data_IF_327363757065
#
_entry.id   IF_327363757065
#
_cell.length_a   1.000
_cell.length_b   1.000
_cell.length_c   1.000
_cell.angle_alpha   90.00
_cell.angle_beta   90.00
_cell.angle_gamma   90.00
#
_symmetry.space_group_name_H-M   'P 1'
#
loop_
_entity.id
_entity.type
_entity.pdbx_description
1 polymer ?
#
# COMPACT_ATOMS: atom_id res chain seq x y z
N UNK A 1 -9.88 -13.83 -2.08
CA UNK A 1 -8.87 -12.39 -2.15
C UNK A 1 -7.49 -13.68 -2.00
N UNK A 2 -6.59 -12.48 -2.91
CA UNK A 2 -4.83 -13.09 -2.77
C UNK A 2 -3.52 -11.77 -2.54
N UNK A 3 -3.03 -11.90 -1.71
CA UNK A 3 -1.86 -11.37 -1.47
C UNK A 3 -0.90 -11.46 -2.38
N UNK A 4 -0.22 -10.64 -2.52
CA UNK A 4 1.14 -10.83 -3.93
C UNK A 4 2.05 -10.20 -3.03
N UNK A 5 3.23 -10.78 -2.73
CA UNK A 5 4.70 -10.38 -1.70
C UNK A 5 5.37 -9.47 -2.72
N UNK A 6 5.37 -10.20 -4.05
CA UNK A 6 6.41 -9.12 -5.17
C UNK A 6 5.25 -9.06 -5.87
N UNK A 7 6.03 -7.33 -6.48
CA UNK A 7 5.24 -6.68 -7.92
C UNK A 7 6.24 -6.84 -8.84
N UNK A 8 7.24 -8.00 -8.71
CA UNK A 8 8.11 -8.33 -9.40
C UNK A 8 8.03 -9.54 -10.51
N UNK A 9 6.43 -9.33 -11.12
CA UNK A 9 6.12 -10.56 -11.81
C UNK A 9 7.08 -10.59 -13.24
N UNK A 10 6.98 -11.98 -13.89
CA UNK A 10 7.38 -11.82 -15.80
C UNK A 10 6.69 -11.46 -16.58
N UNK A 11 5.04 -10.90 -16.19
CA UNK A 11 4.10 -10.76 -16.54
C UNK A 11 3.34 -9.54 -15.53
N UNK A 12 2.47 -9.07 -16.64
CA UNK A 12 1.56 -8.01 -15.94
C UNK A 12 0.64 -8.61 -15.24
N UNK A 13 -0.07 -7.70 -13.57
CA UNK A 13 -0.67 -8.30 -12.63
C UNK A 13 -1.88 -8.96 -13.35
N UNK A 14 -2.57 -7.80 -13.87
CA UNK A 14 -3.92 -7.83 -14.39
C UNK A 14 -4.08 -9.01 -15.55
N UNK A 15 -3.11 -9.42 -16.01
CA UNK A 15 -3.66 -10.45 -17.04
C UNK A 15 -3.63 -11.91 -15.85
N UNK A 16 -2.76 -12.27 -14.99
CA UNK A 16 -3.11 -13.27 -13.67
C UNK A 16 -4.61 -13.12 -13.29
N UNK A 17 -4.90 -11.54 -12.95
CA UNK A 17 -6.13 -11.60 -11.97
C UNK A 17 -7.45 -11.78 -13.20
N UNK A 18 -7.14 -11.47 -14.62
CA UNK A 18 -8.48 -12.27 -15.47
C UNK A 18 -8.31 -14.01 -15.88
N UNK A 19 -6.90 -14.08 -15.79
CA UNK A 19 -7.07 -15.47 -16.00
C UNK A 19 -7.39 -16.43 -14.71
N UNK A 20 -6.95 -15.96 -13.69
CA UNK A 20 -8.00 -16.57 -12.48
C UNK A 20 -9.40 -15.75 -12.18
N UNK A 21 -9.78 -15.34 -12.60
CA UNK A 21 -11.27 -14.81 -12.51
C UNK A 21 -11.86 -15.72 -13.91
N UNK A 22 -11.62 -16.10 -15.09
CA UNK A 22 -12.05 -16.72 -15.61
C UNK A 22 -11.92 -18.03 -15.14
N UNK A 23 -11.29 -18.78 -14.64
CA UNK A 23 -11.04 -19.56 -13.99
C UNK A 23 -12.17 -19.91 -13.57
N UNK A 24 -12.21 -19.21 -12.17
CA UNK A 24 -13.50 -18.99 -11.31
C UNK A 24 -14.97 -19.08 -11.75
N UNK A 25 -14.94 -18.48 -12.52
CA UNK A 25 -16.14 -18.51 -13.63
C UNK A 25 -16.44 -19.34 -14.21
N UNK A 26 -15.50 -20.18 -14.96
CA UNK A 26 -15.79 -21.41 -15.81
C UNK A 26 -15.99 -22.61 -14.61
N UNK A 27 -15.37 -22.62 -13.53
CA UNK A 27 -14.97 -24.02 -12.36
C UNK A 27 -16.40 -24.05 -11.44
N UNK A 28 -17.33 -22.80 -12.14
CA UNK A 28 -18.66 -23.24 -11.49
C UNK A 28 -19.99 -24.06 -11.91
N UNK A 29 -19.58 -24.17 -13.83
CA UNK A 29 -19.96 -24.76 -14.33
C UNK A 29 -20.38 -26.37 -13.61
N UNK A 30 -21.66 -27.19 -13.68
CA UNK A 30 -21.85 -28.23 -12.81
C UNK A 30 -21.20 -28.18 -11.32
N UNK A 31 -20.83 -27.55 -11.01
CA UNK A 31 -20.37 -27.06 -9.22
C UNK A 31 -21.67 -26.90 -8.55
N UNK A 32 -21.65 -28.10 -7.51
CA UNK A 32 -22.82 -27.66 -6.37
C UNK A 32 -22.90 -26.90 -5.76
N UNK A 33 -22.67 -25.70 -6.00
CA UNK A 33 -22.24 -24.43 -5.45
C UNK A 33 -22.41 -23.49 -6.78
N UNK A 34 -22.57 -23.73 -7.52
CA UNK A 34 -22.36 -22.93 -8.49
C UNK A 34 -23.14 -22.96 -9.48
N UNK A 35 -23.67 -23.04 -10.91
CA UNK A 35 -24.72 -23.86 -12.02
C UNK A 35 -24.72 -24.69 -12.61
N UNK A 36 -25.63 -25.19 -12.87
CA UNK A 36 -26.59 -26.58 -13.56
C UNK A 36 -27.11 -26.28 -14.52
N UNK A 37 -26.82 -27.45 -15.52
CA UNK A 37 -28.03 -27.77 -16.88
C UNK A 37 -27.40 -26.28 -17.90
N UNK A 38 -26.70 -26.00 -17.74
CA UNK A 38 -26.01 -24.77 -18.16
C UNK A 38 -26.65 -23.48 -18.42
N UNK A 39 -27.68 -23.22 -17.62
CA UNK A 39 -28.22 -22.14 -17.02
C UNK A 39 -27.45 -20.61 -16.35
N UNK A 40 -26.98 -20.25 -17.76
CA UNK A 40 -25.82 -19.02 -17.73
C UNK A 40 -26.19 -18.03 -16.48
N UNK A 41 -27.71 -17.76 -15.99
CA UNK A 41 -28.53 -16.48 -16.12
C UNK A 41 -28.33 -16.98 -14.23
N UNK A 42 -28.01 -18.44 -13.76
CA UNK A 42 -27.56 -18.60 -12.55
C UNK A 42 -26.30 -18.40 -12.26
N UNK A 43 -25.28 -17.68 -12.52
CA UNK A 43 -23.82 -17.61 -12.65
C UNK A 43 -23.34 -16.65 -11.53
N UNK A 44 -23.11 -17.03 -10.71
CA UNK A 44 -22.68 -16.65 -9.08
C UNK A 44 -21.67 -15.26 -9.67
N UNK A 45 -21.96 -13.98 -9.01
CA UNK A 45 -21.39 -13.10 -9.11
C UNK A 45 -19.97 -12.69 -8.38
N UNK A 46 -18.87 -12.61 -9.18
CA UNK A 46 -17.30 -13.17 -8.78
C UNK A 46 -16.52 -11.14 -8.53
N UNK A 47 -16.40 -11.55 -7.32
CA UNK A 47 -15.16 -10.34 -7.06
C UNK A 47 -13.80 -10.76 -6.31
N UNK A 48 -13.08 -10.80 -6.87
CA UNK A 48 -11.51 -10.84 -6.84
C UNK A 48 -10.85 -9.91 -6.43
N UNK A 49 -10.31 -9.77 -4.96
CA UNK A 49 -9.24 -9.03 -4.77
C UNK A 49 -8.06 -8.74 -4.09
N UNK A 50 -7.18 -8.82 -4.58
CA UNK A 50 -5.91 -8.64 -5.15
C UNK A 50 -5.08 -7.67 -4.29
N UNK A 51 -4.13 -7.79 -3.20
CA UNK A 51 -3.54 -6.94 -2.31
C UNK A 51 -1.95 -7.17 -2.35
N UNK A 52 -1.05 -5.65 -3.00
CA UNK A 52 0.21 -5.88 -3.27
C UNK A 52 0.81 -5.46 -2.17
N UNK A 53 1.63 -6.03 -1.64
CA UNK A 53 2.04 -5.19 -0.20
C UNK A 53 3.61 -4.88 -0.31
N UNK A 54 4.33 -4.90 -1.34
CA UNK A 54 5.37 -4.67 -1.93
C UNK A 54 5.47 -4.22 -3.32
N UNK A 55 5.75 -2.99 -3.95
CA UNK A 55 5.21 -2.60 -5.27
C UNK A 55 6.14 -1.63 -5.51
N UNK A 56 6.21 -0.63 -6.69
CA UNK A 56 7.04 -0.21 -7.34
C UNK A 56 6.52 1.56 -6.39
N UNK A 57 7.49 2.71 -6.38
CA UNK A 57 6.33 4.04 -6.01
C UNK A 57 5.32 4.67 -6.66
N UNK A 58 5.67 4.38 -7.50
CA UNK A 58 4.37 5.02 -8.52
C UNK A 58 2.72 4.31 -8.38
N UNK A 59 2.71 2.92 -8.00
CA UNK A 59 1.95 2.70 -7.51
C UNK A 59 1.50 3.15 -6.30
N UNK A 60 2.31 3.51 -5.43
CA UNK A 60 2.07 3.49 -3.97
C UNK A 60 0.11 4.29 -3.67
N UNK A 61 -0.52 3.84 -2.74
CA UNK A 61 -1.74 3.74 -2.42
C UNK A 61 -2.74 3.94 -3.75
N UNK A 62 -2.64 3.02 -5.02
CA UNK A 62 -3.29 2.94 -6.17
C UNK A 62 -4.31 1.90 -5.51
N UNK A 63 -5.80 2.21 -5.76
CA UNK A 63 -7.03 1.10 -5.96
C UNK A 63 -7.23 1.10 -8.03
N UNK A 64 -7.50 0.17 -8.10
CA UNK A 64 -7.46 -0.26 -9.31
C UNK A 64 -8.72 -1.03 -9.46
N UNK A 65 -9.64 -0.70 -10.07
CA UNK A 65 -10.63 -1.49 -10.42
C UNK A 65 -10.94 -2.15 -12.46
N UNK A 66 -11.25 -3.38 -12.50
CA UNK A 66 -11.39 -3.68 -13.26
C UNK A 66 -12.78 -4.32 -13.68
N UNK A 67 -13.84 -4.19 -14.51
CA UNK A 67 -15.25 -4.28 -14.51
C UNK A 67 -15.58 -4.63 -16.35
N UNK A 68 -16.25 -5.57 -16.24
CA UNK A 68 -16.95 -5.44 -18.05
C UNK A 68 -17.84 -4.13 -18.02
N UNK A 69 -17.78 -3.85 -19.16
CA UNK A 69 -18.56 -2.09 -19.35
C UNK A 69 -19.38 -2.53 -20.67
N UNK A 70 -20.44 -2.38 -21.33
CA UNK A 70 -21.04 -2.55 -22.15
C UNK A 70 -21.22 -1.20 -23.26
N UNK A 71 -20.01 -0.98 -24.82
CA UNK A 71 -20.26 0.52 -24.99
C UNK A 71 -21.24 0.04 -26.95
N UNK A 72 -22.04 0.77 -26.89
CA UNK A 72 -23.04 0.87 -27.91
C UNK A 72 -22.63 0.89 -29.12
N UNK A 73 -22.13 0.71 -30.09
CA UNK A 73 -21.45 0.93 -31.24
C UNK A 73 -22.10 1.30 -32.15
N UNK A 74 -23.34 0.54 -32.38
CA UNK A 74 -24.46 1.45 -33.01
C UNK A 74 -26.10 0.76 -32.69
N UNK A 75 -26.94 1.74 -33.10
CA UNK A 75 -28.32 1.64 -32.14
C UNK A 75 -28.58 2.12 -31.02
N UNK A 76 -29.30 1.82 -30.07
CA UNK A 76 -29.67 2.33 -28.80
C UNK A 76 -30.16 1.05 -27.50
N UNK A 77 -29.91 0.12 -27.87
CA UNK A 77 -30.14 -1.17 -27.18
C UNK A 77 -28.82 -1.65 -25.80
N UNK A 78 -29.45 -1.77 -24.69
CA UNK A 78 -29.01 -1.72 -23.89
C UNK A 78 -28.94 -3.05 -23.23
N UNK A 79 -28.35 -3.93 -22.35
CA UNK A 79 -28.71 -4.78 -21.32
C UNK A 79 -28.79 -4.42 -20.29
N UNK A 80 -29.29 -4.87 -19.10
CA UNK A 80 -29.23 -4.49 -17.94
C UNK A 80 -28.08 -4.99 -17.35
N UNK A 81 -27.09 -4.18 -16.73
CA UNK A 81 -25.56 -4.49 -16.49
C UNK A 81 -25.52 -5.72 -15.47
N UNK A 82 -26.63 -6.42 -14.68
CA UNK A 82 -26.10 -7.45 -14.20
C UNK A 82 -25.84 -8.41 -14.82
N UNK A 83 -26.63 -8.35 -16.15
CA UNK A 83 -26.51 -9.72 -17.19
C UNK A 83 -25.04 -9.85 -17.39
N UNK A 84 -23.94 -8.83 -17.41
CA UNK A 84 -22.86 -9.02 -18.00
C UNK A 84 -21.40 -8.31 -17.12
N UNK A 85 -21.83 -7.41 -16.05
CA UNK A 85 -20.97 -7.17 -14.92
C UNK A 85 -21.03 -8.18 -13.47
N UNK A 86 -20.88 -9.42 -14.05
CA UNK A 86 -20.96 -10.35 -12.60
C UNK A 86 -19.52 -10.71 -12.14
N UNK A 87 -18.81 -10.26 -12.78
CA UNK A 87 -17.05 -10.21 -12.64
C UNK A 87 -16.56 -9.12 -12.34
N UNK A 88 -15.48 -9.00 -11.12
CA UNK A 88 -14.73 -7.34 -10.98
C UNK A 88 -13.88 -7.75 -9.91
N UNK A 89 -13.01 -7.41 -10.78
CA UNK A 89 -11.01 -7.34 -9.96
C UNK A 89 -10.67 -6.35 -9.39
N UNK A 90 -10.76 -5.95 -8.11
CA UNK A 90 -9.54 -5.26 -7.15
C UNK A 90 -8.27 -5.30 -7.27
N UNK A 91 -7.29 -4.21 -8.11
CA UNK A 91 -5.78 -4.87 -7.29
C UNK A 91 -5.88 -3.21 -6.84
N UNK A 92 -5.22 -3.96 -4.91
CA UNK A 92 -5.10 -2.57 -4.15
C UNK A 92 -3.67 -2.39 -3.89
N UNK A 93 -2.86 -1.52 -3.70
CA UNK A 93 -1.32 -1.24 -3.84
C UNK A 93 -1.38 0.03 -2.15
N UNK A 94 -1.49 -0.70 -0.97
CA UNK A 94 -1.69 -0.35 0.34
C UNK A 94 -0.42 0.73 0.53
N UNK A 95 -0.51 1.66 0.97
CA UNK A 95 0.67 3.26 1.29
C UNK A 95 1.95 2.70 1.62
N UNK A 96 2.74 2.22 1.55
CA UNK A 96 3.97 1.72 2.11
C UNK A 96 5.07 2.78 2.69
N UNK A 97 4.00 3.86 2.60
CA UNK A 97 4.85 5.39 3.16
C UNK A 97 3.40 6.21 3.69
N UNK A 98 3.39 5.13 4.83
CA UNK A 98 2.48 5.83 5.61
C UNK A 98 3.61 6.94 6.37
N UNK A 99 3.10 8.88 6.73
CA UNK A 99 4.08 9.65 6.99
C UNK A 99 3.53 9.37 8.63
N UNK A 100 4.81 8.56 9.45
CA UNK A 100 4.22 8.79 10.65
C UNK A 100 4.17 9.92 11.57
N UNK A 101 3.78 10.63 10.93
CA UNK A 101 3.64 12.40 11.77
C UNK A 101 2.32 12.02 11.77
N UNK A 102 1.39 11.78 11.10
CA UNK A 102 -0.33 11.66 11.23
C UNK A 102 -1.10 11.19 12.69
N UNK A 103 -1.38 12.14 13.37
CA UNK A 103 -2.00 12.02 14.55
C UNK A 103 -2.89 11.22 14.95
N UNK A 104 -2.62 9.85 16.16
CA UNK A 104 -3.56 9.17 16.28
C UNK A 104 -5.52 9.76 15.86
N UNK A 105 -5.68 11.39 16.33
CA UNK A 105 -6.89 11.56 16.70
C UNK A 105 -7.20 12.10 14.88
N UNK A 106 -6.60 12.29 14.31
CA UNK A 106 -6.52 12.55 12.66
C UNK A 106 -7.03 11.46 12.09
N UNK A 107 -6.34 10.21 12.15
CA UNK A 107 -6.48 8.85 11.80
C UNK A 107 -8.09 8.23 12.26
N UNK A 108 -8.50 8.73 13.63
CA UNK A 108 -9.30 8.32 14.10
C UNK A 108 -10.75 9.10 13.59
N UNK A 109 -11.17 10.02 13.21
CA UNK A 109 -11.81 11.36 12.85
C UNK A 109 -11.69 11.14 11.37
N UNK A 110 -10.88 10.79 10.48
CA UNK A 110 -10.74 10.09 9.20
C UNK A 110 -12.47 9.06 8.67
N UNK A 111 -12.77 8.65 7.49
CA UNK A 111 -13.77 8.03 7.53
C UNK A 111 -13.28 6.70 7.60
N UNK A 112 -13.69 5.66 7.24
CA UNK A 112 -12.97 4.08 7.28
C UNK A 112 -12.80 4.56 5.47
N UNK A 113 -11.92 3.61 5.20
CA UNK A 113 -10.46 3.22 4.04
C UNK A 113 -9.88 2.00 4.25
N UNK A 114 -10.60 1.11 3.18
CA UNK A 114 -9.65 -0.10 2.94
C UNK A 114 -8.14 0.36 3.03
N UNK A 115 -7.75 1.44 2.12
CA UNK A 115 -6.30 1.17 1.94
C UNK A 115 -5.60 1.67 3.04
N UNK A 116 -6.03 2.88 3.97
CA UNK A 116 -5.45 2.73 5.35
C UNK A 116 -5.59 1.63 6.24
N UNK A 117 -6.45 1.15 5.77
CA UNK A 117 -6.72 -0.07 6.82
C UNK A 117 -5.32 -1.40 6.42
N UNK A 118 -5.32 -1.68 5.27
CA UNK A 118 -4.31 -2.52 5.31
C UNK A 118 -3.07 -1.82 5.35
N UNK A 119 -3.01 -0.69 5.44
CA UNK A 119 -1.21 0.32 5.55
C UNK A 119 -1.14 0.16 6.80
N UNK A 120 -2.41 0.37 7.71
CA UNK A 120 -2.13 0.16 9.22
C UNK A 120 -1.80 -1.17 9.74
N UNK A 121 -2.39 -2.46 9.27
CA UNK A 121 -2.32 -4.11 9.35
C UNK A 121 -1.17 -4.42 9.08
N UNK A 122 -0.60 -4.05 7.70
CA UNK A 122 0.47 -4.75 7.13
C UNK A 122 1.87 -3.29 7.40
N UNK A 123 1.96 -2.62 7.24
CA UNK A 123 2.62 -1.47 6.21
C UNK A 123 3.06 0.02 7.55
N UNK A 124 2.69 -0.16 8.75
CA UNK A 124 2.85 0.56 9.67
C UNK A 124 3.43 0.38 10.57
N UNK A 125 3.78 1.30 11.35
CA UNK A 125 5.12 1.78 12.19
C UNK A 125 4.60 1.50 13.40
N UNK A 126 3.42 1.97 13.74
CA UNK A 126 3.09 1.88 15.20
C UNK A 126 3.36 1.14 15.76
N UNK A 127 3.00 1.46 17.25
CA UNK A 127 2.85 0.95 18.23
C UNK A 127 1.45 -0.58 18.21
N UNK A 128 1.83 -1.48 18.00
CA UNK A 128 0.66 -2.24 18.54
C UNK A 128 -0.59 -2.37 19.27
N UNK A 129 -0.52 -1.34 20.12
CA UNK A 129 -2.10 -1.02 21.03
C UNK A 129 -2.01 0.22 20.09
N UNK A 130 -1.70 1.23 19.49
CA UNK A 130 -2.27 2.33 18.74
C UNK A 130 -2.88 1.56 17.58
N UNK A 131 -2.11 0.39 16.57
CA UNK A 131 -3.32 -0.06 15.83
C UNK A 131 -4.34 -0.89 16.41
N UNK A 132 -4.02 -1.66 17.68
CA UNK A 132 -5.58 -2.35 17.77
C UNK A 132 -6.44 -1.51 18.20
N UNK A 133 -6.53 -0.74 19.19
CA UNK A 133 -7.16 0.95 19.25
C UNK A 133 -7.84 1.16 18.40
N UNK A 134 -7.06 1.54 16.80
CA UNK A 134 -7.77 2.12 15.79
C UNK A 134 -8.20 0.85 15.39
N UNK A 135 -8.24 -0.16 14.94
CA UNK A 135 -9.16 -1.47 14.95
C UNK A 135 -10.57 -1.33 15.50
N UNK A 136 -10.37 -1.57 16.81
CA UNK A 136 -11.50 -1.69 17.73
C UNK A 136 -12.18 -0.53 17.42
N UNK A 137 -11.74 0.73 17.16
CA UNK A 137 -12.72 1.84 17.71
C UNK A 137 -13.02 2.47 16.52
N UNK A 138 -12.28 2.52 15.24
CA UNK A 138 -12.21 3.18 13.50
C UNK A 138 -13.19 2.14 13.22
N UNK A 139 -12.68 0.96 13.08
CA UNK A 139 -12.66 -0.22 12.11
C UNK A 139 -14.46 -1.14 12.86
N UNK A 140 -13.87 -1.16 14.04
CA UNK A 140 -15.50 -1.99 14.50
C UNK A 140 -14.58 -3.40 14.70
N UNK A 141 -13.51 -3.79 14.54
CA UNK A 141 -12.30 -4.99 14.53
C UNK A 141 -11.90 -5.66 16.00
N UNK A 142 -12.58 -6.45 16.42
CA UNK A 142 -11.99 -6.31 17.68
C UNK A 142 -10.18 -7.82 17.38
N UNK A 143 -9.61 -7.12 18.00
CA UNK A 143 -8.14 -8.00 18.01
C UNK A 143 -8.18 -9.25 18.67
N UNK A 144 -8.52 -11.06 18.51
CA UNK A 144 -8.09 -11.53 19.21
C UNK A 144 -7.12 -12.40 18.57
N UNK A 145 -6.34 -13.50 19.76
CA UNK A 145 -5.01 -14.18 19.52
C UNK A 145 -5.55 -15.51 18.23
N UNK A 146 -7.12 -15.48 18.28
CA UNK A 146 -7.25 -16.33 16.66
C UNK A 146 -6.61 -15.64 15.28
N UNK A 147 -7.25 -14.40 15.23
CA UNK A 147 -6.63 -12.81 14.52
C UNK A 147 -5.37 -12.99 14.13
N UNK A 148 -4.43 -12.68 15.03
CA UNK A 148 -2.98 -12.52 15.31
C UNK A 148 -2.58 -13.80 14.70
N UNK A 149 -3.02 -14.88 14.96
CA UNK A 149 -2.45 -16.65 14.46
C UNK A 149 -3.24 -16.64 13.24
N UNK A 150 -3.95 -16.51 12.28
CA UNK A 150 -4.68 -16.22 11.15
C UNK A 150 -3.72 -15.53 10.63
N UNK A 151 -3.46 -14.54 10.54
CA UNK A 151 -3.02 -13.46 9.80
C UNK A 151 -1.11 -13.69 9.82
N UNK A 152 -0.56 -14.66 10.62
CA UNK A 152 0.42 -15.25 11.09
C UNK A 152 0.59 -16.38 9.67
N UNK A 153 -0.50 -17.23 9.45
CA UNK A 153 -0.52 -18.21 8.48
C UNK A 153 -0.25 -17.69 7.33
N UNK A 154 -0.62 -16.62 6.75
CA UNK A 154 -0.80 -15.70 5.70
C UNK A 154 0.92 -15.37 4.75
N UNK A 155 1.54 -16.91 4.79
CA UNK A 155 2.68 -16.81 4.01
C UNK A 155 3.53 -15.38 3.12
N UNK A 156 2.32 -15.15 2.03
CA UNK A 156 2.59 -14.16 1.18
C UNK A 156 2.36 -12.62 1.74
N UNK A 157 1.58 -12.38 2.99
CA UNK A 157 1.57 -11.51 3.18
C UNK A 157 2.67 -10.78 4.05
N UNK A 158 3.02 -12.06 5.06
CA UNK A 158 4.01 -11.53 5.52
C UNK A 158 5.25 -11.19 4.94
N UNK A 159 5.63 -12.33 3.69
CA UNK A 159 6.83 -11.79 2.69
C UNK A 159 6.93 -10.50 1.99
N UNK A 160 5.62 -10.13 1.63
CA UNK A 160 5.27 -8.78 1.25
C UNK A 160 5.68 -7.97 2.24
N UNK A 161 5.09 -7.43 3.16
CA UNK A 161 5.28 -6.84 4.00
C UNK A 161 6.63 -6.79 4.99
N UNK A 162 7.55 -7.59 4.80
CA UNK A 162 8.60 -8.06 5.26
C UNK A 162 9.97 -7.01 4.15
N UNK A 163 9.41 -7.10 2.94
CA UNK A 163 9.96 -6.85 1.89
C UNK A 163 10.18 -5.56 1.44
N UNK A 164 8.67 -4.97 1.68
CA UNK A 164 8.50 -3.23 1.87
C UNK A 164 8.68 -2.87 2.96
N UNK A 165 9.25 -3.40 4.40
CA UNK A 165 10.01 -3.26 5.42
C UNK A 165 11.54 -2.96 5.20
N UNK A 166 11.78 -3.81 4.31
CA UNK A 166 13.64 -4.24 3.96
C UNK A 166 14.09 -2.50 2.99
N UNK A 167 13.28 -2.51 2.11
CA UNK A 167 13.10 -1.71 0.89
C UNK A 167 12.71 -0.15 1.60
N UNK A 168 12.15 0.01 3.05
CA UNK A 168 11.82 1.41 3.56
C UNK A 168 13.31 1.63 4.71
N UNK A 169 13.49 0.45 5.42
CA UNK A 169 14.72 0.81 5.95
C UNK A 169 16.19 0.80 5.07
N UNK A 170 16.11 0.70 4.01
CA UNK A 170 17.42 1.01 3.60
C UNK A 170 16.91 2.27 3.30
N UNK A 171 16.34 3.26 2.46
CA UNK A 171 15.45 4.65 2.25
C UNK A 171 16.03 5.15 3.18
N UNK A 172 15.20 5.10 4.15
CA UNK A 172 15.62 5.52 5.56
C UNK A 172 17.04 5.71 6.28
N UNK A 173 17.68 4.63 6.04
CA UNK A 173 19.20 4.24 6.48
C UNK A 173 20.30 5.70 5.72
N UNK A 174 19.54 5.57 4.46
CA UNK A 174 20.56 6.34 2.94
C UNK A 174 20.63 7.81 3.20
N UNK A 175 18.70 7.83 3.98
CA UNK A 175 18.69 9.83 4.29
C UNK A 175 19.64 9.86 5.39
N UNK A 176 19.00 9.29 6.67
CA UNK A 176 20.16 9.48 7.42
C UNK A 176 21.22 9.85 7.71
N UNK A 177 22.28 8.90 6.81
CA UNK A 177 23.37 8.88 6.73
C UNK A 177 23.63 10.10 5.95
N UNK A 178 23.04 10.55 4.91
CA UNK A 178 23.48 11.74 3.95
C UNK A 178 22.67 13.10 4.65
N UNK A 179 21.96 12.82 6.14
CA UNK A 179 22.10 13.94 6.76
C UNK A 179 22.99 14.37 7.93
N UNK A 180 23.40 13.14 8.86
CA UNK A 180 24.35 13.02 8.97
C UNK A 180 25.79 13.26 8.89
N UNK A 181 26.04 12.80 7.88
CA UNK A 181 27.77 13.36 7.42
C UNK A 181 27.18 14.89 6.64
N UNK A 182 25.90 15.32 6.38
CA UNK A 182 26.15 16.69 6.04
C UNK A 182 26.15 17.68 7.82
N UNK A 183 25.84 17.24 8.26
CA UNK A 183 25.99 17.60 9.95
C UNK A 183 27.16 17.71 10.03
N UNK A 184 27.66 16.17 9.92
CA UNK A 184 29.54 16.13 10.96
C UNK A 184 30.38 17.16 10.27
N UNK A 185 30.30 17.24 8.70
CA UNK A 185 31.31 17.87 7.72
C UNK A 185 31.01 19.65 8.25
N UNK A 186 29.66 19.73 8.19
CA UNK A 186 29.17 21.34 8.46
C UNK A 186 29.94 21.86 10.34
N UNK A 187 29.44 20.86 11.00
CA UNK A 187 30.26 21.31 12.59
C UNK A 187 31.74 21.24 12.39
N UNK A 188 32.79 19.94 11.89
CA UNK A 188 34.15 19.96 11.32
C UNK A 188 34.52 21.54 10.74
N UNK A 189 33.90 22.05 9.94
CA UNK A 189 33.63 23.50 8.88
C UNK A 189 33.88 24.67 9.90
N UNK A 190 33.03 24.09 10.59
CA UNK A 190 32.26 25.61 11.83
C UNK A 190 33.58 25.67 12.78
N UNK A 191 33.69 24.19 13.45
CA UNK A 191 34.56 24.14 14.31
C UNK A 191 35.94 24.74 14.14
N UNK A 192 36.57 24.37 12.85
CA UNK A 192 37.73 24.81 12.02
C UNK A 192 38.13 26.51 12.08
N UNK A 193 36.79 26.78 11.72
CA UNK A 193 36.71 28.50 11.93
C UNK A 193 37.01 28.79 10.27
N UNK A 194 36.48 27.66 9.40
CA UNK A 194 37.06 28.06 8.24
C UNK A 194 35.74 28.86 7.60
N UNK A 195 34.61 28.70 7.99
CA UNK A 195 33.38 29.54 7.82
C UNK A 195 32.57 29.44 9.23
N UNK A 196 31.90 30.83 9.19
CA UNK A 196 31.66 31.32 10.01
C UNK A 196 29.57 31.21 10.68
N UNK A 197 29.37 30.78 9.44
CA UNK A 197 28.21 30.51 9.19
C UNK A 197 27.25 29.08 8.45
N UNK A 198 26.40 28.70 8.83
CA UNK A 198 26.01 27.21 8.08
C UNK A 198 25.31 27.62 6.83
N UNK A 199 25.05 28.80 6.77
CA UNK A 199 24.26 29.24 5.01
C UNK A 199 25.44 29.11 4.41
N UNK A 200 26.61 29.59 4.27
CA UNK A 200 28.30 29.50 4.04
C UNK A 200 28.46 28.36 3.70
N UNK A 201 27.94 27.12 4.52
CA UNK A 201 28.37 26.03 4.37
C UNK A 201 27.62 25.13 3.46
N UNK A 202 25.92 25.75 3.18
CA UNK A 202 24.83 25.38 2.44
C UNK A 202 25.27 26.03 1.08
N UNK A 203 26.15 26.72 0.83
CA UNK A 203 26.14 27.31 -0.70
C UNK A 203 27.15 27.03 -0.87
N UNK A 204 28.37 25.93 0.03
CA UNK A 204 29.82 25.94 -0.57
C UNK A 204 29.44 24.18 -0.85
N UNK A 205 28.45 23.35 -0.02
CA UNK A 205 28.59 22.05 -0.13
C UNK A 205 27.09 21.64 -1.20
N UNK A 206 26.33 22.83 -1.40
CA UNK A 206 25.31 22.86 -2.47
C UNK A 206 24.37 22.02 -2.25
N UNK A 207 24.44 22.10 -0.85
CA UNK A 207 22.99 21.51 0.08
C UNK A 207 21.40 21.79 -0.25
N UNK A 208 21.17 20.62 -1.14
CA UNK A 208 19.75 20.98 -1.59
C UNK A 208 18.57 21.34 -0.23
N UNK A 209 18.07 22.00 -0.71
CA UNK A 209 16.71 22.88 0.34
C UNK A 209 15.77 22.01 1.32
N UNK A 210 15.84 20.76 0.45
CA UNK A 210 14.92 20.01 1.42
C UNK A 210 15.67 19.12 2.70
N UNK A 211 17.20 18.82 2.10
CA UNK A 211 17.61 18.82 3.29
C UNK A 211 18.43 19.52 4.75
N UNK A 212 17.97 20.81 4.05
CA UNK A 212 18.61 21.72 5.00
C UNK A 212 17.85 21.89 6.44
N UNK A 213 16.60 21.98 6.18
CA UNK A 213 15.80 22.65 7.09
C UNK A 213 15.80 21.26 8.23
N UNK A 214 16.10 19.82 7.28
CA UNK A 214 16.71 18.64 8.74
C UNK A 214 17.79 18.70 9.56
N UNK A 215 19.11 19.27 8.33
CA UNK A 215 20.19 19.50 8.83
C UNK A 215 20.56 20.69 9.96
N UNK A 216 19.47 21.68 9.85
CA UNK A 216 19.60 22.86 10.94
C UNK A 216 18.67 22.41 12.13
N UNK A 217 17.91 21.39 11.84
CA UNK A 217 17.32 20.65 13.55
C UNK A 217 18.19 20.13 14.05
N UNK A 218 18.63 19.31 13.13
CA UNK A 218 19.99 18.18 13.69
C UNK A 218 21.29 19.30 14.97
N UNK A 219 21.83 20.30 14.16
CA UNK A 219 22.54 21.22 14.25
C UNK A 219 21.78 22.31 15.56
N UNK A 220 21.04 22.12 16.12
CA UNK A 220 19.90 23.04 17.21
C UNK A 220 20.65 24.63 16.95
N UNK A 221 20.47 25.04 15.78
CA UNK A 221 20.65 26.09 15.37
C UNK A 221 19.38 26.99 14.81
N UNK A 222 18.74 27.24 16.18
CA UNK A 222 16.65 27.93 15.46
C UNK A 222 17.32 29.64 15.07
#
# INVERSE_FOLDING_TARGET
>A
MEAQGQDTYRYALPRRCRYYMSRLISGQKNDPLGFQNSDFDEIIDIRSIWICLHHAHQKDNCFLEYRTQEHVRRGNFHFDPECYDFSQIYLLYPCIHTDSNIHLEEIMNRPKDIMEFLSLLFLSNREFDEIRLILEKKYDIVVTEELETEVEKMCTFSEGAFLAWQERGLEQGLEKGKVETLVNNISSLLESGLISDVQQAFSILHVKKDLQSKVLQHLQLH
#
